data_IF_452757059280
#
_entry.id   IF_452757059280
#
_cell.length_a   1.000
_cell.length_b   1.000
_cell.length_c   1.000
_cell.angle_alpha   90.00
_cell.angle_beta   90.00
_cell.angle_gamma   90.00
#
_symmetry.space_group_name_H-M   'P 1'
#
loop_
_entity.id
_entity.type
_entity.pdbx_description
1 polymer ?
#
# COMPACT_ATOMS: atom_id res chain seq x y z
N UNK A 1 9.62 -1.82 11.69
CA UNK A 1 10.34 -1.22 10.80
C UNK A 1 10.05 -0.14 10.32
N UNK A 2 10.13 0.73 9.24
CA UNK A 2 9.38 1.89 8.64
C UNK A 2 8.56 1.77 7.60
N UNK A 3 7.90 0.78 7.19
CA UNK A 3 7.11 -0.18 7.00
C UNK A 3 5.99 0.22 7.70
N UNK A 4 5.98 -0.24 8.90
CA UNK A 4 5.51 -0.35 9.84
C UNK A 4 4.61 0.50 10.13
N UNK A 5 5.74 1.56 10.36
CA UNK A 5 5.95 3.27 10.38
C UNK A 5 4.52 3.95 9.82
N UNK A 6 4.55 3.78 8.42
CA UNK A 6 4.12 3.95 7.28
C UNK A 6 2.56 3.36 6.85
N UNK A 7 3.07 2.01 7.14
CA UNK A 7 1.42 1.82 6.86
C UNK A 7 0.06 1.67 8.12
N UNK A 8 1.60 2.01 9.75
CA UNK A 8 0.41 2.71 10.25
C UNK A 8 -0.66 3.47 10.57
N UNK A 9 0.08 4.57 9.38
CA UNK A 9 -0.52 6.10 9.10
C UNK A 9 -1.60 5.31 7.93
N UNK A 10 -1.86 4.57 7.14
CA UNK A 10 -3.25 4.42 6.43
C UNK A 10 -4.54 4.70 7.45
N UNK A 11 -5.59 4.86 7.14
CA UNK A 11 -6.88 4.14 7.35
C UNK A 11 -7.02 3.00 7.47
N UNK A 12 -8.02 2.32 8.73
CA UNK A 12 -7.67 0.92 9.09
C UNK A 12 -8.12 0.05 7.85
N UNK A 13 -8.99 0.44 7.04
CA UNK A 13 -9.35 -0.34 5.97
C UNK A 13 -8.69 -0.45 4.38
N UNK A 14 -8.32 0.79 4.15
CA UNK A 14 -7.34 0.77 3.44
C UNK A 14 -5.85 0.17 3.52
N UNK A 15 -5.15 0.09 4.84
CA UNK A 15 -4.24 -0.46 5.57
C UNK A 15 -4.75 -2.16 5.10
N UNK A 16 -5.77 -2.77 5.53
CA UNK A 16 -6.13 -4.28 5.44
C UNK A 16 -6.01 -4.44 3.91
N UNK A 17 -7.17 -3.64 2.94
CA UNK A 17 -6.41 -4.07 1.21
C UNK A 17 -4.69 -3.71 1.34
N UNK A 18 -3.91 -2.99 1.30
CA UNK A 18 -2.96 -3.42 1.01
C UNK A 18 -2.42 -4.29 1.72
N UNK A 19 -2.41 -4.45 3.07
CA UNK A 19 -0.85 -5.64 3.86
C UNK A 19 -1.76 -6.99 2.66
N UNK A 20 -3.18 -7.48 2.74
CA UNK A 20 -3.92 -8.45 2.55
C UNK A 20 -3.05 -8.08 0.75
N UNK A 21 -3.01 -7.44 -0.46
CA UNK A 21 -2.60 -7.61 -1.89
C UNK A 21 -1.19 -7.69 -1.92
N UNK A 22 -0.52 -6.44 -1.16
CA UNK A 22 0.58 -6.23 -1.06
C UNK A 22 1.79 -6.72 -0.55
N UNK A 23 1.49 -7.24 0.83
CA UNK A 23 2.38 -8.32 1.69
C UNK A 23 2.00 -9.68 1.60
N UNK A 24 0.79 -10.34 1.68
CA UNK A 24 0.18 -11.57 1.61
C UNK A 24 0.06 -12.08 0.19
N UNK A 25 0.14 -11.10 -0.64
CA UNK A 25 0.01 -11.29 -2.30
C UNK A 25 -1.59 -12.08 -2.47
N UNK A 26 -2.27 -11.39 -1.93
CA UNK A 26 -3.99 -12.34 -2.21
C UNK A 26 -4.02 -11.43 -3.78
N UNK A 27 -5.23 -12.45 -4.40
CA UNK A 27 -5.78 -11.60 -5.36
C UNK A 27 -6.87 -11.14 -5.24
N UNK A 28 -7.08 -10.31 -5.76
CA UNK A 28 -8.12 -9.05 -5.26
C UNK A 28 -9.83 -9.31 -5.17
N UNK A 29 -9.66 -10.88 -5.59
CA UNK A 29 -11.44 -11.06 -5.85
C UNK A 29 -11.47 -12.12 -4.50
N UNK A 30 -10.04 -12.45 -3.97
CA UNK A 30 -9.94 -13.02 -2.60
C UNK A 30 -9.73 -11.80 -1.40
N UNK A 31 -9.26 -11.24 -1.01
CA UNK A 31 -9.09 -10.03 -0.41
C UNK A 31 -11.11 -9.41 -0.13
N UNK A 32 -11.26 -9.32 -1.30
CA UNK A 32 -12.71 -8.66 -1.34
C UNK A 32 -13.41 -9.94 -0.45
N UNK A 33 -13.40 -11.06 -0.89
CA UNK A 33 -13.85 -11.96 0.31
C UNK A 33 -13.95 -12.29 1.74
N UNK A 34 -12.59 -11.89 1.61
CA UNK A 34 -12.02 -11.97 3.41
C UNK A 34 -12.70 -10.72 3.79
N UNK A 35 -12.64 -9.58 3.52
CA UNK A 35 -12.88 -8.15 3.83
C UNK A 35 -14.13 -8.17 3.61
N UNK A 36 -14.99 -9.44 2.82
CA UNK A 36 -16.17 -8.20 2.90
C UNK A 36 -17.14 -7.63 2.27
N UNK A 37 -16.02 -7.29 1.08
CA UNK A 37 -16.33 -5.70 0.48
C UNK A 37 -16.05 -6.28 -1.16
N UNK A 38 -17.33 -4.99 -1.77
CA UNK A 38 -16.62 -5.30 -3.75
C UNK A 38 -15.07 -5.49 -3.88
N UNK A 39 -14.65 -5.75 -4.98
CA UNK A 39 -13.64 -5.81 -5.38
C UNK A 39 -12.73 -4.48 -6.35
N UNK A 40 -14.26 -3.94 -6.77
CA UNK A 40 -14.16 -2.38 -7.08
C UNK A 40 -13.46 -1.48 -6.12
N UNK A 41 -14.24 -1.77 -4.70
CA UNK A 41 -13.90 -1.17 -3.24
C UNK A 41 -12.23 -1.85 -2.97
N UNK A 42 -11.95 -2.68 -3.04
CA UNK A 42 -10.44 -3.36 -2.61
C UNK A 42 -9.23 -2.71 -3.62
N UNK A 43 -9.67 -2.66 -5.06
CA UNK A 43 -8.72 -1.34 -6.03
C UNK A 43 -9.08 -0.51 -5.56
N UNK A 44 -10.00 0.83 -5.73
CA UNK A 44 -9.69 1.69 -5.35
C UNK A 44 -9.08 2.27 -3.80
N UNK A 45 -9.20 1.29 -2.30
CA UNK A 45 -8.48 1.38 -1.60
C UNK A 45 -6.70 1.38 -1.94
N UNK A 46 -6.66 0.06 -2.50
CA UNK A 46 -5.27 -0.05 -2.80
C UNK A 46 -4.74 0.84 -3.60
N UNK A 47 -5.22 1.22 -4.25
CA UNK A 47 -4.74 2.45 -5.35
C UNK A 47 -4.10 4.09 -4.24
N UNK A 48 -5.37 3.72 -3.17
CA UNK A 48 -5.16 5.38 -2.50
C UNK A 48 -4.05 5.01 -1.55
N UNK A 49 -3.79 3.59 -1.17
CA UNK A 49 -2.79 3.09 -0.10
C UNK A 49 -1.72 3.09 -0.93
N UNK A 50 -1.61 2.73 -1.95
CA UNK A 50 -0.03 2.84 -2.77
C UNK A 50 0.12 4.24 -2.94
N UNK A 51 -0.83 5.26 -2.84
CA UNK A 51 -0.12 6.75 -3.35
C UNK A 51 0.32 7.06 -2.22
N UNK A 52 -0.71 6.94 -0.72
CA UNK A 52 -0.06 7.53 0.50
C UNK A 52 1.32 6.87 0.86
N UNK A 53 1.36 5.37 0.54
CA UNK A 53 2.73 5.35 1.39
C UNK A 53 3.81 5.14 0.75
N UNK A 54 3.75 5.74 -0.75
CA UNK A 54 4.72 6.61 -1.28
C UNK A 54 4.99 8.18 -1.00
N UNK A 55 4.22 8.78 -0.87
CA UNK A 55 4.34 10.07 -0.18
C UNK A 55 4.79 9.64 1.10
N UNK A 56 4.64 9.05 2.39
CA UNK A 56 5.57 8.31 3.70
C UNK A 56 6.64 7.95 3.50
N UNK A 57 6.98 7.12 2.46
CA UNK A 57 8.16 6.12 2.21
C UNK A 57 9.36 7.38 1.55
N UNK A 58 8.66 8.27 0.56
CA UNK A 58 9.63 9.26 -0.03
C UNK A 58 10.21 10.53 0.57
N UNK A 59 9.41 11.10 1.76
CA UNK A 59 9.57 11.86 2.81
C UNK A 59 10.16 11.39 3.61
N UNK A 60 11.03 9.62 3.88
CA UNK A 60 11.68 9.11 4.35
C UNK A 60 12.73 8.94 3.96
N UNK A 61 12.92 7.91 2.59
CA UNK A 61 13.82 8.00 1.96
C UNK A 61 14.25 9.42 0.86
N UNK A 62 15.42 9.77 1.44
CA UNK A 62 15.91 11.14 0.60
C UNK A 62 15.97 10.46 -0.52
N UNK A 63 15.57 11.16 -2.11
CA UNK A 63 15.58 10.72 -3.23
C UNK A 63 17.01 9.98 -3.43
N UNK A 64 17.43 8.65 -3.49
CA UNK A 64 19.12 8.53 -4.05
C UNK A 64 19.28 8.86 -5.51
N UNK A 65 20.38 9.66 -5.42
CA UNK A 65 21.31 9.86 -6.24
C UNK A 65 21.03 9.05 -7.43
N UNK A 66 20.36 9.68 -8.07
CA UNK A 66 20.31 9.07 -9.98
C UNK A 66 21.21 8.25 -10.46
N UNK A 67 21.99 7.33 -9.96
CA UNK A 67 22.84 6.84 -10.42
C UNK A 67 23.67 7.64 -11.82
N UNK A 68 24.63 8.35 -11.84
CA UNK A 68 24.99 8.72 -13.27
C UNK A 68 25.51 8.09 -14.01
N UNK A 69 24.14 8.40 -15.36
CA UNK A 69 25.16 7.85 -16.65
C UNK A 69 25.88 7.78 -16.79
N UNK A 70 27.10 7.33 -16.68
CA UNK A 70 28.37 7.16 -17.39
C UNK A 70 28.58 7.90 -18.79
#
# INVERSE_FOLDING_TARGET
MELDRATGQLAEETRKVVLLVGLEGLPYEEAATVLGIPVGTVRSRLSRGRNMLRVLLDEAVPPEPMMAAA
#
